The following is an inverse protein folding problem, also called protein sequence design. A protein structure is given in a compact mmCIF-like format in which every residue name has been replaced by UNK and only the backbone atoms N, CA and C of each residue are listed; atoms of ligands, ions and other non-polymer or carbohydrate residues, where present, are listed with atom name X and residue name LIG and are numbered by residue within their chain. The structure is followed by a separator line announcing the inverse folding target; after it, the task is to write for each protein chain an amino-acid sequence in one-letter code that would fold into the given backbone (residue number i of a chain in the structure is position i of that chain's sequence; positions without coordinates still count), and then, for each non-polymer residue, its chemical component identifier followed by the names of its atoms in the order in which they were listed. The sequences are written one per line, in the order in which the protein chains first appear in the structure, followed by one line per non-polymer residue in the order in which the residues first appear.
data_IF_820584471539
#
_entry.id   IF_820584471539
#
_cell.length_a   1.000
_cell.length_b   1.000
_cell.length_c   1.000
_cell.angle_alpha   90.00
_cell.angle_beta   90.00
_cell.angle_gamma   90.00
#
_symmetry.space_group_name_H-M   'P 1'
#
loop_
_entity.id
_entity.type
_entity.pdbx_description
1 polymer ?
#
# COMPACT_ATOMS: atom_id res chain seq x y z
N UNK A 1 4.37 -9.68 -20.48
CA UNK A 1 3.29 -9.43 -20.96
C UNK A 1 2.79 -8.58 -19.95
N UNK A 2 2.51 -7.02 -20.25
CA UNK A 2 2.50 -6.02 -19.60
C UNK A 2 1.14 -6.22 -18.58
N UNK A 3 1.48 -6.12 -17.64
CA UNK A 3 0.61 -5.53 -15.97
C UNK A 3 -0.19 -4.48 -16.51
N UNK A 4 -1.99 -5.01 -16.42
CA UNK A 4 -2.80 -4.22 -16.85
C UNK A 4 -2.34 -2.29 -16.51
N UNK A 5 -2.77 -1.60 -17.29
CA UNK A 5 -1.81 -0.14 -17.24
C UNK A 5 -2.71 0.39 -15.68
N UNK A 6 -1.77 0.92 -14.33
CA UNK A 6 -2.20 0.88 -13.48
C UNK A 6 -2.65 2.53 -13.68
N UNK A 7 -3.84 2.71 -13.21
CA UNK A 7 -4.44 4.14 -13.57
C UNK A 7 -3.54 4.72 -12.90
N UNK A 8 -2.93 5.81 -13.50
CA UNK A 8 -1.75 6.56 -13.28
C UNK A 8 -2.38 8.13 -13.60
N UNK A 9 -3.45 8.65 -13.36
CA UNK A 9 -4.16 9.48 -13.57
C UNK A 9 -4.59 9.96 -12.78
N UNK A 10 -4.13 11.32 -12.34
CA UNK A 10 -4.03 12.40 -11.27
C UNK A 10 -5.06 13.24 -11.07
N UNK A 11 -5.86 13.92 -10.41
CA UNK A 11 -6.25 15.19 -10.28
C UNK A 11 -5.93 16.14 -9.52
N UNK A 12 -5.98 17.33 -10.54
CA UNK A 12 -4.94 18.36 -10.29
C UNK A 12 -6.20 19.05 -10.26
N UNK A 13 -6.13 20.20 -8.67
CA UNK A 13 -6.68 20.99 -8.44
C UNK A 13 -6.04 22.27 -8.35
N UNK A 14 -5.98 23.24 -9.31
CA UNK A 14 -5.24 24.72 -8.93
C UNK A 14 -6.03 25.39 -9.54
N UNK A 15 -5.59 26.64 -8.87
CA UNK A 15 -6.07 27.63 -9.98
C UNK A 15 -4.96 29.15 -11.09
N UNK A 16 -3.74 28.51 -10.92
CA UNK A 16 -2.70 29.48 -11.66
C UNK A 16 -2.46 28.53 -12.53
N UNK A 17 -2.41 29.39 -14.19
CA UNK A 17 -2.67 28.98 -15.49
C UNK A 17 -1.04 27.93 -15.41
N UNK A 18 -0.08 29.11 -14.96
CA UNK A 18 1.50 28.69 -15.15
C UNK A 18 1.78 28.01 -14.27
N UNK A 19 1.46 27.33 -12.88
CA UNK A 19 1.74 25.93 -12.37
C UNK A 19 0.80 24.33 -12.72
N UNK A 20 -0.49 25.05 -13.35
CA UNK A 20 -1.03 23.95 -13.89
C UNK A 20 -0.32 23.18 -15.14
N UNK A 21 0.15 24.38 -16.28
CA UNK A 21 1.34 23.85 -17.21
C UNK A 21 2.51 22.96 -17.26
N UNK A 22 3.05 23.62 -15.74
CA UNK A 22 4.24 23.36 -15.30
C UNK A 22 4.39 22.13 -14.22
N UNK A 23 3.15 21.50 -13.69
CA UNK A 23 2.77 19.96 -12.75
C UNK A 23 2.23 19.34 -13.77
N UNK A 24 1.75 19.68 -15.11
CA UNK A 24 1.06 18.72 -16.12
C UNK A 24 2.38 18.26 -16.82
N UNK A 25 3.09 19.23 -16.76
CA UNK A 25 4.92 19.07 -17.84
C UNK A 25 5.30 17.68 -16.83
N UNK A 26 5.49 18.46 -15.75
CA UNK A 26 6.05 17.44 -14.85
C UNK A 26 5.77 16.47 -14.35
N UNK A 27 4.62 15.97 -14.33
CA UNK A 27 4.21 14.19 -13.90
C UNK A 27 3.72 13.57 -15.23
N UNK A 28 3.33 14.18 -16.81
CA UNK A 28 3.31 13.93 -17.75
C UNK A 28 4.75 13.01 -17.94
N UNK A 29 6.23 13.83 -17.92
CA UNK A 29 7.22 13.13 -18.17
C UNK A 29 7.50 12.36 -17.26
N UNK A 30 7.05 12.19 -15.74
CA UNK A 30 6.65 11.27 -14.98
C UNK A 30 6.06 9.78 -15.55
N UNK A 31 5.39 10.00 -16.27
CA UNK A 31 4.34 8.62 -16.81
C UNK A 31 2.84 8.70 -16.24
N UNK A 32 2.39 10.00 -15.58
CA UNK A 32 1.05 10.17 -15.22
C UNK A 32 0.39 10.82 -15.96
N UNK A 33 -1.06 10.50 -15.94
CA UNK A 33 -1.77 11.24 -17.27
C UNK A 33 -2.35 12.29 -16.07
N UNK A 34 -2.57 14.07 -16.50
CA UNK A 34 -3.00 14.71 -15.40
C UNK A 34 -4.72 15.34 -15.88
N UNK A 35 -5.63 15.16 -15.10
CA UNK A 35 -6.77 16.30 -15.40
C UNK A 35 -7.24 17.25 -14.15
N UNK A 36 -6.97 18.51 -15.04
CA UNK A 36 -7.05 19.75 -14.80
C UNK A 36 -8.41 19.61 -14.27
N UNK A 37 -8.95 19.83 -12.88
CA UNK A 37 -10.46 20.62 -12.56
C UNK A 37 -10.30 21.41 -12.03
N UNK A 38 -11.11 22.83 -11.71
CA UNK A 38 -11.41 23.56 -10.75
C UNK A 38 -12.35 23.03 -9.75
N UNK A 39 -11.85 23.26 -8.47
CA UNK A 39 -12.50 22.91 -7.22
C UNK A 39 -14.09 23.22 -7.10
N UNK A 40 -14.66 23.84 -7.94
CA UNK A 40 -15.94 24.62 -8.14
C UNK A 40 -17.00 23.38 -9.15
N UNK A 41 -16.52 22.51 -9.88
CA UNK A 41 -16.98 21.96 -10.93
C UNK A 41 -16.19 20.60 -11.32
N UNK A 42 -15.81 19.84 -10.45
CA UNK A 42 -15.90 18.30 -10.50
C UNK A 42 -16.65 17.47 -11.57
N UNK A 43 -16.03 17.36 -13.09
CA UNK A 43 -17.04 16.92 -13.64
C UNK A 43 -17.20 14.87 -13.02
N UNK A 44 -18.14 15.08 -12.24
CA UNK A 44 -18.53 13.74 -11.65
C UNK A 44 -18.47 12.67 -12.47
N UNK A 45 -18.78 13.02 -13.94
CA UNK A 45 -19.02 12.00 -15.06
C UNK A 45 -17.60 11.26 -15.55
N UNK A 46 -17.00 11.87 -15.43
CA UNK A 46 -15.08 12.04 -16.27
C UNK A 46 -14.72 11.26 -14.52
N UNK A 47 -14.66 11.09 -13.75
CA UNK A 47 -14.28 10.88 -12.15
C UNK A 47 -14.46 9.31 -12.30
N UNK A 48 -16.17 8.90 -12.92
CA UNK A 48 -16.36 7.76 -12.54
C UNK A 48 -15.88 6.58 -13.56
N UNK A 49 -15.76 7.44 -14.65
CA UNK A 49 -15.54 6.82 -16.17
C UNK A 49 -14.14 6.21 -15.76
N UNK A 50 -13.23 7.12 -15.40
CA UNK A 50 -11.53 6.73 -15.37
C UNK A 50 -11.24 7.36 -14.27
N UNK A 51 -11.60 7.04 -13.26
CA UNK A 51 -10.80 7.53 -11.69
C UNK A 51 -9.51 7.94 -11.46
N UNK A 52 -9.30 8.91 -11.26
CA UNK A 52 -7.99 9.51 -10.58
C UNK A 52 -7.54 8.72 -9.44
N UNK A 53 -6.45 8.07 -9.32
CA UNK A 53 -5.46 7.23 -8.29
C UNK A 53 -4.69 8.35 -7.64
N UNK A 54 -5.04 9.73 -7.43
CA UNK A 54 -4.64 10.52 -6.63
C UNK A 54 -4.87 11.92 -6.73
N UNK A 55 -5.51 12.40 -5.73
CA UNK A 55 -5.76 14.09 -5.55
C UNK A 55 -4.60 14.84 -5.39
N UNK A 56 -3.86 15.64 -6.39
CA UNK A 56 -2.93 16.86 -5.65
C UNK A 56 -3.67 18.74 -5.97
N UNK A 57 -3.48 19.00 -4.64
CA UNK A 57 -4.61 20.36 -4.32
C UNK A 57 -3.67 21.08 -3.99
N UNK A 58 -3.93 22.25 -4.46
CA UNK A 58 -2.89 23.73 -4.28
C UNK A 58 -3.99 24.43 -3.06
N UNK A 59 -3.49 24.87 -2.01
CA UNK A 59 -3.80 26.19 -1.10
C UNK A 59 -4.04 27.57 -2.08
N UNK A 60 -4.99 27.95 -1.15
CA UNK A 60 -5.86 28.90 -2.33
C UNK A 60 -6.89 28.58 -3.22
N UNK A 61 -6.92 27.46 -3.96
CA UNK A 61 -7.80 27.47 -5.39
C UNK A 61 -9.15 27.68 -4.54
N UNK A 62 -9.73 28.80 -5.53
CA UNK A 62 -11.14 28.95 -5.22
C UNK A 62 -10.92 29.98 -3.49
N UNK A 63 -10.11 30.69 -3.60
CA UNK A 63 -10.18 31.28 -2.20
C UNK A 63 -9.98 30.65 -0.62
N UNK A 64 -10.00 28.51 -1.19
CA UNK A 64 -10.41 28.16 0.10
C UNK A 64 -8.69 27.49 0.42
N UNK A 65 -8.50 27.48 2.05
CA UNK A 65 -7.66 27.16 2.77
C UNK A 65 -7.00 25.50 2.34
N UNK A 66 -5.58 25.48 3.15
CA UNK A 66 -5.56 23.49 2.75
C UNK A 66 -6.52 22.83 3.74
N UNK A 67 -7.27 23.50 4.89
CA UNK A 67 -7.81 22.79 5.89
C UNK A 67 -9.48 23.05 5.15
N UNK A 68 -9.42 23.96 4.85
CA UNK A 68 -11.26 23.38 3.87
C UNK A 68 -11.35 22.46 2.96
N UNK A 69 -10.50 22.31 1.94
CA UNK A 69 -9.59 21.92 0.85
C UNK A 69 -9.95 20.00 1.14
N UNK A 70 -8.66 20.09 2.64
CA UNK A 70 -8.70 18.22 2.59
C UNK A 70 -10.34 18.25 3.47
N UNK A 71 -11.00 19.16 4.07
CA UNK A 71 -12.79 18.38 4.61
C UNK A 71 -13.28 18.34 3.48
N UNK A 72 -13.56 18.97 2.49
CA UNK A 72 -14.22 18.99 1.40
C UNK A 72 -13.68 17.60 0.46
N UNK A 73 -12.57 17.26 0.60
CA UNK A 73 -12.21 16.05 -0.23
C UNK A 73 -12.56 14.81 0.61
N UNK A 74 -12.32 15.17 1.78
CA UNK A 74 -12.54 14.04 2.63
C UNK A 74 -14.22 13.12 3.04
N UNK A 75 -14.93 13.99 2.83
CA UNK A 75 -16.59 14.32 2.51
C UNK A 75 -16.78 14.20 1.81
N UNK A 76 -16.71 13.94 0.16
CA UNK A 76 -17.03 13.19 -1.42
C UNK A 76 -16.52 11.85 -0.81
N UNK A 77 -17.32 11.44 -0.98
CA UNK A 77 -17.87 9.43 -0.89
C UNK A 77 -16.46 9.02 -1.99
N UNK A 78 -16.65 9.59 -2.69
CA UNK A 78 -15.22 8.85 -3.77
C UNK A 78 -13.94 9.52 -3.98
N UNK A 79 -13.67 10.90 -3.68
CA UNK A 79 -12.69 11.23 -3.16
C UNK A 79 -11.77 11.55 -2.30
N UNK A 80 -12.43 11.21 -1.24
CA UNK A 80 -12.13 10.66 0.07
C UNK A 80 -11.98 9.49 -0.11
N UNK A 81 -12.04 8.92 -0.37
CA UNK A 81 -11.07 7.51 -0.11
C UNK A 81 -9.69 7.30 -1.42
N UNK A 82 -9.38 8.70 -2.16
CA UNK A 82 -8.25 8.66 -2.85
C UNK A 82 -7.32 9.55 -1.69
N UNK A 83 -5.75 8.79 -1.71
CA UNK A 83 -4.65 9.79 -1.60
C UNK A 83 -4.71 11.16 -2.24
N UNK A 84 -4.67 12.04 -1.19
CA UNK A 84 -4.45 13.62 -1.48
C UNK A 84 -3.09 14.37 -0.69
N UNK A 85 -2.63 15.03 -1.50
CA UNK A 85 -1.21 15.61 -1.45
C UNK A 85 -1.91 17.38 -1.81
N UNK A 86 -1.16 17.96 -0.76
CA UNK A 86 -1.37 19.32 -0.89
C UNK A 86 -0.66 20.47 -0.65
N UNK A 87 -0.38 20.96 -2.02
CA UNK A 87 0.16 21.97 -2.35
C UNK A 87 0.39 23.38 -1.59
N UNK A 88 1.18 23.53 -0.58
CA UNK A 88 0.67 24.40 0.51
C UNK A 88 2.30 25.60 0.30
N UNK A 89 1.52 27.09 0.96
CA UNK A 89 2.93 27.76 0.85
C UNK A 89 4.01 27.33 2.02
N UNK A 90 5.04 27.35 2.27
CA UNK A 90 6.19 27.21 3.32
C UNK A 90 6.02 27.83 5.05
N UNK A 91 5.42 29.00 4.21
CA UNK A 91 5.46 30.05 5.56
C UNK A 91 4.01 29.37 6.66
N UNK A 92 3.57 28.72 5.72
CA UNK A 92 2.26 27.97 6.32
C UNK A 92 2.07 26.47 6.56
N UNK A 93 3.14 26.28 6.38
CA UNK A 93 3.16 24.65 7.30
C UNK A 93 3.47 24.40 8.55
N UNK A 94 3.69 25.20 9.11
CA UNK A 94 3.66 24.74 10.64
C UNK A 94 2.82 25.44 11.45
N UNK A 95 1.40 26.12 10.45
CA UNK A 95 0.22 26.53 11.19
C UNK A 95 -1.43 25.70 10.71
N UNK A 96 -0.44 24.77 10.51
CA UNK A 96 -1.67 23.77 10.14
C UNK A 96 -1.60 22.05 10.74
N UNK A 97 -2.21 21.60 11.39
CA UNK A 97 -2.43 20.60 12.20
C UNK A 97 -2.66 19.28 10.83
N UNK A 98 -1.31 18.55 10.55
CA UNK A 98 -1.93 17.59 9.45
C UNK A 98 -1.99 16.43 10.10
N UNK A 99 -2.08 16.07 11.19
CA UNK A 99 -2.55 15.00 11.65
C UNK A 99 -4.54 14.82 11.35
N UNK A 100 -5.12 16.18 12.04
CA UNK A 100 -6.25 16.46 12.02
C UNK A 100 -6.93 16.47 10.33
N UNK A 101 -6.29 16.84 9.66
CA UNK A 101 -6.68 17.40 7.89
C UNK A 101 -6.97 15.79 7.24
N UNK A 102 -6.19 14.52 7.31
CA UNK A 102 -6.41 13.35 7.09
C UNK A 102 -5.73 13.34 5.71
N UNK A 103 -4.87 14.51 5.40
CA UNK A 103 -3.85 14.20 3.96
C UNK A 103 -2.97 13.08 4.06
N UNK A 104 -2.80 12.85 2.72
CA UNK A 104 -1.27 11.99 2.54
C UNK A 104 -0.15 11.95 2.78
N UNK A 105 -0.22 13.52 2.24
CA UNK A 105 1.36 14.05 1.96
C UNK A 105 1.10 15.57 2.09
N UNK A 106 2.14 16.66 1.56
CA UNK A 106 2.44 17.99 1.62
C UNK A 106 3.31 17.94 0.68
N UNK A 107 3.22 19.54 0.02
CA UNK A 107 4.83 19.74 -1.22
C UNK A 107 4.57 21.25 -0.07
N UNK A 108 5.91 22.00 -0.23
CA UNK A 108 5.73 23.15 0.06
C UNK A 108 6.33 24.23 -1.17
N UNK A 109 5.71 25.48 -1.25
CA UNK A 109 5.67 26.19 -2.22
C UNK A 109 6.54 27.23 -1.74
N UNK A 110 7.92 27.08 -2.09
CA UNK A 110 8.42 26.87 -3.67
C UNK A 110 8.79 25.33 -3.66
N UNK A 111 8.67 24.41 -4.49
CA UNK A 111 8.91 23.27 -4.76
C UNK A 111 10.31 22.81 -6.04
N UNK A 112 11.08 22.25 -6.05
CA UNK A 112 11.81 21.72 -7.20
C UNK A 112 10.87 21.46 -8.08
N UNK A 113 10.58 20.99 -9.24
CA UNK A 113 10.46 20.35 -10.73
C UNK A 113 10.20 18.72 -10.31
N UNK A 114 11.47 18.43 -9.77
CA UNK A 114 11.61 16.93 -9.40
C UNK A 114 10.79 16.35 -8.58
N UNK A 115 10.64 17.18 -7.45
CA UNK A 115 10.11 16.90 -6.12
C UNK A 115 8.58 16.68 -6.38
N UNK A 116 7.49 16.83 -7.14
CA UNK A 116 6.13 16.52 -7.25
C UNK A 116 5.83 15.08 -7.65
N UNK A 117 6.53 15.06 -8.71
CA UNK A 117 6.45 13.31 -9.20
C UNK A 117 7.12 12.54 -8.00
N UNK A 118 8.30 12.66 -7.67
CA UNK A 118 8.72 11.79 -6.08
C UNK A 118 7.96 11.40 -4.91
N UNK A 119 7.31 12.68 -5.06
CA UNK A 119 6.19 12.52 -3.81
C UNK A 119 4.83 11.68 -4.43
N UNK A 120 4.60 11.81 -5.30
CA UNK A 120 3.54 11.19 -5.95
C UNK A 120 3.50 9.67 -6.09
N UNK A 121 4.86 9.39 -6.74
CA UNK A 121 5.22 7.64 -6.46
C UNK A 121 5.20 7.38 -5.27
N UNK A 122 6.11 8.03 -4.32
CA UNK A 122 6.37 7.76 -2.61
C UNK A 122 4.97 7.54 -2.22
N UNK A 123 3.97 8.60 -2.45
CA UNK A 123 2.48 8.20 -1.95
C UNK A 123 1.29 6.99 -2.49
N UNK A 124 1.69 6.83 -3.67
CA UNK A 124 1.25 5.89 -4.15
C UNK A 124 1.60 4.39 -3.58
N UNK A 125 3.25 4.12 -3.47
CA UNK A 125 3.64 3.12 -3.66
C UNK A 125 3.40 2.71 -1.81
N UNK A 126 3.25 3.99 -1.25
CA UNK A 126 3.14 3.37 0.43
C UNK A 126 1.54 3.24 0.61
N UNK A 127 0.19 3.57 -0.10
CA UNK A 127 -0.68 3.12 -0.36
C UNK A 127 -0.93 1.50 -0.61
N UNK A 128 -0.30 1.45 -2.23
CA UNK A 128 -0.04 0.28 -2.51
C UNK A 128 0.10 -1.07 -1.67
N UNK A 129 1.34 -1.01 -0.79
CA UNK A 129 1.77 -1.77 0.58
C UNK A 129 0.67 -1.69 1.65
N UNK A 130 0.28 -0.69 1.88
CA UNK A 130 -0.80 -0.52 3.02
C UNK A 130 -2.00 -1.73 2.68
N UNK A 131 -2.76 -1.28 1.17
CA UNK A 131 -3.61 -2.18 0.58
C UNK A 131 -3.53 -3.65 0.24
N UNK A 132 -2.13 -3.89 0.29
CA UNK A 132 -2.07 -5.38 0.09
C UNK A 132 -1.16 -5.94 1.41
N UNK A 133 -0.76 -5.47 1.88
CA UNK A 133 -0.49 -5.49 3.29
C UNK A 133 -1.67 -6.27 4.31
N UNK A 134 -1.75 -7.82 4.51
CA UNK A 134 -2.67 -8.87 5.53
C UNK A 134 -2.94 -7.94 6.60
N UNK A 135 -4.01 -7.30 7.12
CA UNK A 135 -4.33 -6.46 8.11
C UNK A 135 -3.95 -6.90 9.30
N UNK A 136 -4.12 -8.51 9.54
CA UNK A 136 -3.81 -8.99 10.67
C UNK A 136 -2.69 -9.00 11.57
N UNK A 137 -1.72 -9.69 9.95
CA UNK A 137 -0.67 -10.49 10.05
C UNK A 137 0.43 -9.19 9.76
N UNK A 138 0.10 -8.28 8.80
CA UNK A 138 0.63 -6.73 8.33
C UNK A 138 1.87 -7.47 7.71
N UNK A 139 2.00 -9.02 7.27
CA UNK A 139 2.48 -9.33 5.81
C UNK A 139 2.04 -9.31 4.82
N UNK A 140 3.27 -8.84 3.59
CA UNK A 140 3.03 -8.79 1.80
C UNK A 140 1.52 -10.20 1.73
N UNK A 141 0.85 -9.27 0.86
CA UNK A 141 -0.53 -10.00 0.70
C UNK A 141 -0.02 -10.28 -1.28
N UNK A 142 -1.18 -10.59 -1.89
CA UNK A 142 -0.82 -11.19 -3.57
C UNK A 142 -0.32 -10.46 -4.55
N UNK A 143 -0.27 -9.27 -3.94
CA UNK A 143 0.31 -8.00 -5.32
C UNK A 143 1.67 -8.43 -4.83
N UNK A 144 2.23 -8.10 -3.25
CA UNK A 144 3.63 -8.49 -3.49
C UNK A 144 4.19 -9.25 -3.59
N UNK A 145 3.48 -10.78 -3.49
CA UNK A 145 4.30 -11.89 -3.51
C UNK A 145 4.21 -12.27 -5.24
N UNK A 146 3.36 -11.89 -5.55
CA UNK A 146 3.39 -12.23 -7.15
C UNK A 146 4.30 -11.68 -7.80
N UNK A 147 4.89 -10.09 -7.38
CA UNK A 147 6.24 -9.34 -8.01
C UNK A 147 7.43 -10.04 -7.53
N UNK A 148 7.37 -10.28 -6.15
CA UNK A 148 8.80 -11.11 -5.86
C UNK A 148 8.87 -12.30 -6.22
N UNK A 149 7.80 -13.20 -6.75
CA UNK A 149 7.60 -14.32 -7.33
C UNK A 149 8.17 -13.88 -8.96
N UNK A 150 7.71 -12.70 -9.37
CA UNK A 150 8.05 -12.49 -10.82
C UNK A 150 9.88 -11.85 -10.83
N UNK A 151 10.29 -11.15 -10.09
CA UNK A 151 11.44 -10.52 -9.87
C UNK A 151 12.43 -11.82 -9.78
N UNK A 152 12.06 -12.58 -8.69
CA UNK A 152 13.25 -14.00 -8.61
C UNK A 152 12.79 -14.96 -10.08
N UNK A 153 11.89 -15.42 -10.97
CA UNK A 153 11.81 -15.97 -12.03
C UNK A 153 12.75 -14.96 -13.00
N UNK A 154 12.63 -13.74 -13.51
CA UNK A 154 13.45 -13.03 -14.25
C UNK A 154 15.17 -12.85 -14.14
N UNK A 155 15.13 -12.75 -12.54
CA UNK A 155 16.94 -12.97 -12.41
C UNK A 155 17.26 -13.95 -12.77
N UNK A 156 16.31 -15.41 -12.92
CA UNK A 156 16.87 -16.40 -13.25
C UNK A 156 18.08 -17.23 -12.09
N UNK A 157 17.51 -16.92 -10.82
CA UNK A 157 18.21 -17.51 -9.83
C UNK A 157 17.31 -18.45 -9.45
N UNK A 158 17.72 -20.19 -9.09
CA UNK A 158 16.81 -20.52 -8.46
C UNK A 158 16.23 -20.44 -7.16
N UNK A 159 15.35 -20.64 -6.98
CA UNK A 159 14.71 -20.14 -5.81
C UNK A 159 13.73 -21.03 -5.77
N UNK A 160 13.11 -21.42 -4.27
CA UNK A 160 12.14 -22.08 -3.66
C UNK A 160 10.91 -21.66 -3.29
N UNK A 161 9.42 -22.00 -3.68
CA UNK A 161 8.66 -21.45 -3.21
C UNK A 161 7.95 -22.48 -2.55
N UNK A 162 7.62 -22.54 -0.79
CA UNK A 162 6.12 -23.11 -0.59
C UNK A 162 5.09 -22.61 0.03
N UNK A 163 3.80 -23.14 0.15
CA UNK A 163 2.93 -23.16 0.26
C UNK A 163 2.28 -23.66 1.65
N UNK A 164 2.33 -22.86 2.94
CA UNK A 164 1.58 -23.02 4.03
C UNK A 164 0.06 -23.39 4.39
N UNK A 165 -0.52 -24.35 4.82
CA UNK A 165 -1.76 -24.06 5.13
C UNK A 165 -2.12 -24.43 6.68
N UNK A 166 -2.84 -24.10 7.44
CA UNK A 166 -3.19 -24.52 8.70
C UNK A 166 -4.19 -25.71 8.87
N UNK A 167 -3.93 -27.10 8.95
CA UNK A 167 -4.94 -28.45 9.26
C UNK A 167 -5.75 -27.68 10.17
N UNK A 168 -7.14 -28.04 9.59
CA UNK A 168 -8.16 -28.18 10.45
C UNK A 168 -8.83 -26.51 10.58
N UNK A 169 -8.02 -25.96 10.55
CA UNK A 169 -8.20 -24.13 11.11
C UNK A 169 -9.61 -24.01 11.17
N UNK A 170 -10.21 -24.22 10.11
CA UNK A 170 -12.31 -24.02 9.87
C UNK A 170 -12.72 -24.23 11.44
N UNK A 171 -12.17 -25.99 11.62
CA UNK A 171 -12.80 -26.58 12.60
C UNK A 171 -12.17 -25.85 14.09
N UNK A 172 -11.31 -25.39 13.94
CA UNK A 172 -10.95 -24.31 15.30
C UNK A 172 -11.58 -23.43 15.11
N UNK A 173 -12.03 -22.56 14.52
CA UNK A 173 -12.86 -21.39 14.35
C UNK A 173 -13.99 -21.89 14.84
N UNK A 174 -14.68 -22.81 14.55
CA UNK A 174 -15.97 -23.46 14.29
C UNK A 174 -16.42 -23.27 15.86
N UNK A 175 -15.05 -24.08 16.93
CA UNK A 175 -14.79 -24.73 18.25
C UNK A 175 -14.78 -23.13 18.66
N UNK A 176 -13.70 -22.47 18.40
CA UNK A 176 -13.04 -21.53 20.02
C UNK A 176 -13.11 -20.03 19.27
N UNK A 177 -14.03 -19.65 18.26
CA UNK A 177 -14.59 -18.29 17.54
C UNK A 177 -13.09 -17.71 16.62
N UNK A 178 -13.45 -16.99 16.08
CA UNK A 178 -12.54 -16.25 15.08
C UNK A 178 -11.40 -15.26 15.72
N UNK A 179 -11.92 -14.89 17.21
CA UNK A 179 -10.77 -14.52 18.12
C UNK A 179 -9.88 -14.57 18.49
N UNK A 180 -9.78 -16.33 18.68
CA UNK A 180 -8.78 -17.21 18.94
C UNK A 180 -8.03 -18.01 17.60
N UNK A 181 -8.77 -18.05 16.59
CA UNK A 181 -8.36 -17.94 15.14
C UNK A 181 -7.03 -16.97 14.66
N UNK A 182 -7.86 -16.07 15.20
CA UNK A 182 -6.63 -14.78 15.00
C UNK A 182 -5.35 -14.65 15.95
N UNK A 183 -5.58 -14.89 16.93
CA UNK A 183 -4.45 -15.20 18.06
C UNK A 183 -3.39 -16.45 17.07
N UNK A 184 -3.82 -17.33 16.34
CA UNK A 184 -3.25 -18.73 15.87
C UNK A 184 -2.68 -18.19 14.99
N UNK A 185 -3.30 -17.28 13.88
CA UNK A 185 -2.82 -17.04 12.92
C UNK A 185 -1.33 -15.75 13.14
N UNK A 186 -1.71 -15.29 14.02
CA UNK A 186 -0.50 -14.12 14.72
C UNK A 186 0.85 -14.85 15.00
N UNK A 187 0.12 -16.04 15.84
CA UNK A 187 1.81 -17.02 16.09
C UNK A 187 2.27 -17.68 15.03
N UNK A 188 1.29 -18.08 14.18
CA UNK A 188 1.78 -19.00 12.51
C UNK A 188 3.09 -17.80 12.15
N UNK A 189 2.03 -16.37 11.91
CA UNK A 189 2.75 -15.35 11.30
C UNK A 189 4.20 -15.42 11.96
N UNK A 190 4.14 -15.01 13.09
CA UNK A 190 5.58 -14.66 14.14
C UNK A 190 6.57 -16.05 14.16
N UNK A 191 5.92 -17.47 14.22
CA UNK A 191 7.23 -18.60 13.77
C UNK A 191 7.70 -18.69 12.67
N UNK A 192 6.62 -18.00 11.62
CA UNK A 192 7.37 -18.22 10.02
C UNK A 192 8.23 -17.53 10.01
N UNK A 193 7.79 -15.83 10.36
CA UNK A 193 8.95 -15.04 9.90
C UNK A 193 10.17 -15.15 10.37
N UNK A 194 10.05 -15.59 11.65
CA UNK A 194 11.29 -15.88 12.48
C UNK A 194 12.20 -17.27 11.51
N UNK A 195 11.53 -18.65 11.66
CA UNK A 195 12.37 -19.28 11.21
C UNK A 195 12.71 -19.08 9.99
N UNK A 196 12.14 -17.77 8.97
CA UNK A 196 12.50 -17.96 7.57
C UNK A 196 13.73 -16.80 7.77
N UNK A 197 13.48 -15.94 8.68
CA UNK A 197 14.73 -15.12 8.80
C UNK A 197 15.83 -15.53 9.49
N UNK A 198 15.68 -16.64 10.26
CA UNK A 198 17.29 -17.56 10.86
C UNK A 198 17.49 -18.36 9.39
N UNK A 199 17.10 -18.93 8.69
CA UNK A 199 17.36 -19.78 8.12
C UNK A 199 18.12 -19.62 6.73
N UNK A 200 17.06 -18.55 6.09
CA UNK A 200 17.51 -17.98 4.81
C UNK A 200 18.10 -16.24 5.25
N UNK A 201 17.77 -15.82 5.97
CA UNK A 201 18.47 -14.19 5.96
C UNK A 201 18.13 -13.31 5.00
N UNK A 202 18.54 -12.53 4.85
CA UNK A 202 18.36 -11.54 3.40
C UNK A 202 17.49 -12.06 1.93
N UNK A 203 17.60 -13.14 1.84
CA UNK A 203 16.91 -13.98 0.90
C UNK A 203 15.74 -14.47 0.90
N UNK A 204 15.55 -14.90 2.14
CA UNK A 204 14.03 -15.12 2.59
C UNK A 204 12.57 -13.94 2.43
N UNK A 205 11.96 -14.36 2.18
CA UNK A 205 10.11 -13.91 1.74
C UNK A 205 9.03 -14.77 2.39
N UNK A 206 8.40 -13.94 3.16
CA UNK A 206 7.13 -14.32 3.42
C UNK A 206 5.81 -13.79 3.41
N UNK A 207 4.74 -14.29 2.76
CA UNK A 207 3.78 -13.45 2.53
C UNK A 207 2.70 -14.35 3.38
N UNK A 208 1.31 -13.47 3.10
CA UNK A 208 -0.43 -14.11 3.29
C UNK A 208 -1.30 -13.90 2.29
N UNK A 209 -1.10 -15.12 1.96
CA UNK A 209 -2.31 -15.10 0.93
C UNK A 209 -3.68 -14.56 0.89
N UNK A 210 -4.54 -15.06 2.35
CA UNK A 210 -5.64 -15.16 2.73
C UNK A 210 -6.46 -15.89 3.86
N UNK A 211 -6.86 -15.75 4.90
CA UNK A 211 -7.33 -16.88 5.88
C UNK A 211 -6.40 -17.49 6.23
N UNK A 212 -5.95 -19.13 5.96
CA UNK A 212 -4.98 -19.84 6.91
C UNK A 212 -3.69 -20.04 5.79
N UNK A 213 -3.82 -19.48 4.34
CA UNK A 213 -3.00 -19.58 3.44
C UNK A 213 -1.52 -18.59 3.90
N UNK A 214 -0.28 -18.99 4.14
CA UNK A 214 1.13 -18.49 3.74
C UNK A 214 2.19 -18.41 2.72
N UNK A 215 2.67 -18.01 2.51
CA UNK A 215 3.05 -18.31 1.33
C UNK A 215 5.13 -18.18 1.61
N UNK A 216 6.01 -18.48 1.88
CA UNK A 216 7.46 -18.33 2.11
C UNK A 216 8.61 -18.57 0.28
N UNK A 217 9.14 -18.07 0.51
CA UNK A 217 10.47 -18.68 -0.41
C UNK A 217 11.46 -18.34 -0.16
N UNK A 218 12.63 -18.67 -0.62
CA UNK A 218 13.79 -19.05 0.01
C UNK A 218 14.63 -19.76 -1.15
N UNK A 219 16.20 -19.61 -0.97
CA UNK A 219 16.98 -20.61 -1.52
C UNK A 219 16.59 -21.92 -1.69
N UNK A 220 16.80 -22.90 -2.42
CA UNK A 220 16.42 -24.56 -2.60
C UNK A 220 17.07 -25.26 -1.45
N UNK A 221 18.74 -24.52 -1.09
CA UNK A 221 19.09 -25.16 -0.06
C UNK A 221 18.50 -25.54 1.40
N UNK A 222 17.72 -24.77 1.43
CA UNK A 222 17.24 -24.04 2.94
C UNK A 222 15.97 -24.36 3.15
N UNK A 223 15.01 -24.81 2.13
CA UNK A 223 13.50 -24.51 2.02
C UNK A 223 13.44 -25.51 2.88
N UNK A 224 13.87 -27.17 2.61
CA UNK A 224 13.26 -28.26 3.77
C UNK A 224 14.16 -27.72 5.25
N UNK A 225 14.88 -27.25 5.16
CA UNK A 225 15.49 -26.99 7.02
C UNK A 225 14.18 -25.99 7.67
N UNK A 226 13.57 -24.96 6.38
CA UNK A 226 12.65 -24.43 7.04
C UNK A 226 11.33 -24.60 7.35
N UNK A 227 10.71 -25.47 6.82
CA UNK A 227 9.67 -27.03 6.66
C UNK A 227 9.68 -27.79 7.83
N UNK A 228 10.77 -27.90 8.68
CA UNK A 228 10.93 -29.13 9.27
C UNK A 228 10.94 -28.18 10.72
N UNK A 229 11.83 -26.97 10.63
CA UNK A 229 11.75 -26.11 11.73
C UNK A 229 10.37 -25.28 12.07
N UNK A 230 9.66 -25.05 11.29
CA UNK A 230 8.49 -24.01 11.07
C UNK A 230 7.68 -25.32 11.84
N UNK A 231 7.36 -26.37 11.27
CA UNK A 231 6.64 -27.92 12.05
C UNK A 231 6.86 -27.91 13.67
N UNK A 232 7.94 -28.07 13.61
CA UNK A 232 8.21 -28.62 14.98
C UNK A 232 7.97 -27.40 15.68
N UNK A 233 8.32 -25.94 15.69
CA UNK A 233 7.98 -24.95 16.58
C UNK A 233 6.87 -24.74 16.25
N UNK A 234 5.69 -24.62 15.75
CA UNK A 234 4.29 -24.96 15.45
C UNK A 234 3.57 -25.81 16.50
N UNK A 235 4.19 -27.27 16.50
CA UNK A 235 3.60 -28.31 17.15
C UNK A 235 4.34 -27.81 18.94
N UNK A 236 5.19 -27.55 18.92
CA UNK A 236 5.23 -26.90 20.28
C UNK A 236 4.32 -25.65 20.82
N UNK A 237 3.64 -24.93 20.24
CA UNK A 237 3.15 -23.64 20.30
C UNK A 237 1.48 -23.68 20.52
N UNK A 238 1.37 -24.59 19.34
CA UNK A 238 -0.25 -24.84 19.29
C UNK A 238 -1.48 -25.72 19.99
N UNK A 239 -0.55 -26.82 20.61
CA UNK A 239 -1.66 -27.09 22.00
C UNK A 239 -1.95 -25.68 23.05
N UNK A 240 -1.17 -24.70 23.19
CA UNK A 240 -1.28 -24.01 24.40
C UNK A 240 -3.12 -23.20 23.75
N UNK A 241 -2.77 -23.48 22.88
CA UNK A 241 -4.53 -22.53 21.88
C UNK A 241 -5.90 -23.44 21.75
N UNK A 242 -5.80 -25.06 22.40
CA UNK A 242 -6.61 -25.98 23.02
C UNK A 242 -6.68 -25.75 24.36
N UNK A 243 -8.17 -25.30 25.04
CA UNK A 243 -8.60 -25.44 26.43
C UNK A 243 -9.56 -27.09 26.62
#
# INVERSE_FOLDING_TARGET
MSGSPSNRRILLLHHDPVEIERLTAGLSRAGFSVVVADAGRLALHELVHDPPCLVLAAEGTNGRSADTLAKELRADPFLGRLPVIILIRDSRVNDVDWAALGVDDYIAVPYRPEEVPQRVRLCLSRLERSLDANPLTRLPGNSTILHETTARIESGAPFALAYLDLDNFKSFNDRYGYARGDEVLVVTCRILTTVVSELAGTDGFVGHVGGDDFVFMSAPATIEAICQTLIKRFDLVIPDFYD
#
